data_IF_776483256174
#
_entry.id   IF_776483256174
#
_cell.length_a   1.000
_cell.length_b   1.000
_cell.length_c   1.000
_cell.angle_alpha   90.00
_cell.angle_beta   90.00
_cell.angle_gamma   90.00
#
_symmetry.space_group_name_H-M   'P 1'
#
loop_
_entity.id
_entity.type
_entity.pdbx_description
1 polymer ?
#
# COMPACT_ATOMS: atom_id res chain seq x y z
N UNK A 1 25.83 -27.05 53.20
CA UNK A 1 26.58 -26.46 51.47
C UNK A 1 25.27 -27.06 50.67
N UNK A 2 24.31 -26.74 50.71
CA UNK A 2 23.32 -27.55 49.67
C UNK A 2 22.57 -26.54 49.07
N UNK A 3 21.76 -25.14 50.21
CA UNK A 3 20.46 -24.40 49.77
C UNK A 3 20.97 -22.96 48.79
N UNK A 4 22.45 -23.07 48.32
CA UNK A 4 22.88 -22.15 47.27
C UNK A 4 22.45 -22.20 45.69
N UNK A 5 22.46 -23.39 45.48
CA UNK A 5 22.70 -23.56 44.18
C UNK A 5 20.99 -23.86 43.56
N UNK A 6 20.15 -23.72 44.13
CA UNK A 6 18.83 -23.81 43.78
C UNK A 6 18.20 -22.04 43.10
N UNK A 7 18.77 -21.25 43.48
CA UNK A 7 18.68 -19.66 42.89
C UNK A 7 19.24 -19.60 41.54
N UNK A 8 20.23 -20.25 41.14
CA UNK A 8 21.05 -19.51 39.82
C UNK A 8 20.15 -20.36 38.69
N UNK A 9 19.00 -21.18 39.06
CA UNK A 9 18.53 -21.87 37.66
C UNK A 9 17.41 -21.01 37.63
N UNK A 10 16.67 -20.45 38.19
CA UNK A 10 15.55 -19.61 37.76
C UNK A 10 15.37 -18.79 36.83
N UNK A 11 16.81 -17.70 36.90
CA UNK A 11 16.94 -16.63 35.98
C UNK A 11 17.45 -16.90 34.77
N UNK A 12 17.81 -18.07 33.85
CA UNK A 12 17.98 -18.26 32.92
C UNK A 12 16.57 -18.52 31.92
N UNK A 13 15.89 -18.66 32.29
CA UNK A 13 14.20 -18.92 32.01
C UNK A 13 13.46 -17.58 30.96
N UNK A 14 14.06 -16.49 31.37
CA UNK A 14 13.45 -15.23 30.85
C UNK A 14 14.01 -14.75 29.66
N UNK A 15 14.75 -15.49 29.05
CA UNK A 15 15.71 -14.71 27.96
C UNK A 15 15.58 -15.99 26.11
N UNK A 16 14.25 -17.02 26.38
CA UNK A 16 14.23 -17.91 25.28
C UNK A 16 12.80 -17.68 24.76
N UNK A 17 11.76 -16.16 24.57
CA UNK A 17 10.55 -15.76 24.07
C UNK A 17 11.09 -14.76 23.40
N UNK A 18 11.87 -14.93 21.98
CA UNK A 18 12.20 -14.03 20.62
C UNK A 18 10.47 -14.94 19.88
N UNK A 19 9.50 -13.98 20.07
CA UNK A 19 8.30 -14.28 19.35
C UNK A 19 8.91 -13.51 17.87
N UNK A 20 9.20 -14.63 17.13
CA UNK A 20 9.40 -13.78 15.39
C UNK A 20 7.76 -13.07 14.87
N UNK A 21 7.86 -12.12 14.75
CA UNK A 21 6.90 -11.22 14.40
C UNK A 21 6.63 -11.89 13.63
N UNK A 22 5.13 -12.33 13.27
CA UNK A 22 4.98 -13.06 11.92
C UNK A 22 4.28 -11.80 11.56
N UNK A 23 4.76 -11.51 10.00
CA UNK A 23 5.21 -10.37 9.56
C UNK A 23 3.44 -10.50 8.81
N UNK A 24 2.41 -9.48 9.25
CA UNK A 24 0.99 -9.80 8.71
C UNK A 24 0.68 -9.79 7.17
N UNK A 25 -0.10 -10.84 7.20
CA UNK A 25 -0.60 -11.11 6.12
C UNK A 25 -1.26 -9.97 5.11
N UNK A 26 -0.59 -9.51 4.31
CA UNK A 26 -1.20 -8.59 2.90
C UNK A 26 -2.14 -9.22 2.65
N UNK A 27 -3.35 -9.00 2.52
CA UNK A 27 -4.99 -9.57 2.30
C UNK A 27 -4.92 -8.91 0.67
N UNK A 28 -4.87 -7.68 0.44
CA UNK A 28 -4.68 -6.98 -0.66
C UNK A 28 -3.81 -5.95 -0.96
N UNK A 29 -3.58 -5.29 -2.09
CA UNK A 29 -2.68 -4.63 -2.39
C UNK A 29 -3.45 -3.66 -3.76
N UNK A 30 -3.85 -2.61 -3.15
CA UNK A 30 -5.04 -1.38 -3.49
C UNK A 30 -3.57 0.05 -4.04
N UNK A 31 -3.90 0.58 -5.09
CA UNK A 31 -3.16 1.87 -5.96
C UNK A 31 -3.46 1.91 -6.86
N UNK A 32 -3.20 3.70 -7.21
CA UNK A 32 -3.85 4.35 -8.23
C UNK A 32 -3.70 5.65 -8.19
N UNK A 33 -4.24 6.35 -8.89
CA UNK A 33 -4.56 7.83 -9.11
C UNK A 33 -6.03 8.63 -9.12
N UNK A 34 -5.77 9.98 -8.43
CA UNK A 34 -7.48 10.74 -8.02
C UNK A 34 -6.55 12.22 -8.71
N UNK A 35 -7.64 12.50 -9.40
CA UNK A 35 -7.75 14.07 -10.21
C UNK A 35 -8.70 15.07 -9.23
N UNK A 36 -8.40 16.28 -8.90
CA UNK A 36 -9.78 17.26 -8.42
C UNK A 36 -10.16 18.16 -9.63
N UNK A 37 -9.60 17.83 -11.01
CA UNK A 37 -10.07 18.36 -11.98
C UNK A 37 -10.62 16.96 -12.87
N UNK A 38 -11.43 16.68 -12.64
CA UNK A 38 -12.12 15.96 -13.57
C UNK A 38 -13.70 15.82 -14.15
N UNK A 39 -14.41 15.96 -15.21
CA UNK A 39 -15.61 15.77 -15.73
C UNK A 39 -15.73 13.55 -15.39
N UNK A 40 -16.92 13.25 -14.57
CA UNK A 40 -17.33 11.80 -14.36
C UNK A 40 -16.28 11.39 -13.11
N UNK A 41 -15.38 10.12 -13.70
CA UNK A 41 -14.41 9.46 -12.45
C UNK A 41 -13.24 9.73 -12.63
N UNK A 42 -12.86 10.57 -11.27
CA UNK A 42 -12.27 11.76 -10.91
C UNK A 42 -10.98 10.63 -10.16
N UNK A 43 -10.93 8.96 -9.92
CA UNK A 43 -10.45 8.36 -9.91
C UNK A 43 -10.33 7.31 -10.57
N UNK A 44 -8.74 6.39 -10.53
CA UNK A 44 -9.08 5.01 -11.30
C UNK A 44 -7.71 4.68 -10.40
N UNK A 45 -8.42 3.40 -9.50
CA UNK A 45 -8.13 2.53 -8.30
C UNK A 45 -8.22 1.73 -9.14
N UNK A 46 -7.00 0.45 -8.30
CA UNK A 46 -7.19 -0.96 -8.77
C UNK A 46 -7.17 -1.24 -7.47
N UNK A 47 -7.38 -2.80 -7.14
CA UNK A 47 -7.34 -3.65 -5.86
C UNK A 47 -6.62 -5.35 -6.92
N UNK A 48 -5.38 -5.23 -6.19
CA UNK A 48 -4.61 -6.74 -6.27
C UNK A 48 -4.97 -7.90 -5.08
N UNK A 49 -5.88 -8.61 -5.22
CA UNK A 49 -6.41 -9.16 -4.05
C UNK A 49 -6.17 -10.98 -4.56
N UNK A 50 -5.50 -12.10 -4.17
CA UNK A 50 -5.03 -13.13 -4.66
C UNK A 50 -4.83 -13.21 -5.90
N UNK A 51 -4.01 -12.51 -6.49
CA UNK A 51 -3.42 -12.93 -7.74
C UNK A 51 -4.25 -12.26 -9.05
N UNK A 52 -5.60 -11.60 -8.25
CA UNK A 52 -6.31 -10.87 -9.38
C UNK A 52 -6.31 -9.44 -9.24
N UNK A 53 -6.71 -8.98 -10.40
CA UNK A 53 -7.01 -7.07 -9.94
C UNK A 53 -8.28 -6.68 -10.42
N UNK A 54 -9.06 -6.05 -9.68
CA UNK A 54 -10.18 -5.33 -9.96
C UNK A 54 -10.08 -4.03 -9.87
N UNK A 55 -10.63 -3.21 -11.21
CA UNK A 55 -10.82 -1.58 -11.21
C UNK A 55 -11.73 -1.37 -10.39
N UNK A 56 -11.66 0.13 -9.97
CA UNK A 56 -12.99 0.73 -9.02
C UNK A 56 -14.07 1.14 -10.19
N UNK A 57 -15.59 0.78 -9.57
CA UNK A 57 -16.33 1.04 -9.85
C UNK A 57 -16.95 2.46 -10.55
N UNK A 58 -15.97 3.41 -10.15
CA UNK A 58 -16.07 4.88 -10.45
C UNK A 58 -17.18 5.27 -9.55
N UNK A 59 -18.14 4.79 -8.66
CA UNK A 59 -18.41 5.56 -7.92
C UNK A 59 -17.75 6.06 -6.40
N UNK A 60 -16.71 5.85 -6.53
CA UNK A 60 -16.21 6.49 -5.37
C UNK A 60 -15.57 7.99 -5.48
N UNK A 61 -14.87 8.28 -3.90
CA UNK A 61 -14.90 9.62 -3.86
C UNK A 61 -16.09 11.04 -3.71
N UNK A 62 -17.27 11.00 -4.60
CA UNK A 62 -18.20 11.64 -4.10
C UNK A 62 -19.44 11.32 -3.91
N UNK A 63 -19.55 9.80 -4.10
CA UNK A 63 -21.29 9.23 -3.60
C UNK A 63 -20.79 8.35 -2.59
N UNK A 64 -19.71 7.72 -2.24
CA UNK A 64 -18.89 6.90 -0.89
C UNK A 64 -18.19 6.73 -0.03
N UNK A 65 -18.13 7.04 0.80
CA UNK A 65 -16.58 6.96 1.33
C UNK A 65 -16.14 6.09 1.70
N UNK A 66 -16.25 4.81 1.06
CA UNK A 66 -15.68 3.53 0.38
C UNK A 66 -15.06 3.18 -1.01
N UNK A 67 -13.75 2.77 -1.04
CA UNK A 67 -13.75 2.45 -2.71
C UNK A 67 -14.47 0.94 -3.11
N UNK A 68 -15.60 1.28 -3.84
CA UNK A 68 -15.74 0.27 -4.19
C UNK A 68 -15.38 -0.54 -5.55
N UNK A 69 -15.10 -1.59 -6.06
CA UNK A 69 -14.79 -2.30 -6.80
C UNK A 69 -15.24 -2.93 -8.01
N UNK A 70 -15.04 -3.16 -9.41
CA UNK A 70 -16.01 -4.33 -10.28
C UNK A 70 -15.62 -6.26 -9.62
N UNK A 71 -16.77 -7.08 -9.81
CA UNK A 71 -16.87 -8.03 -9.10
C UNK A 71 -16.14 -8.79 -10.50
N UNK A 72 -16.05 -8.48 -11.91
CA UNK A 72 -15.26 -9.51 -12.96
C UNK A 72 -13.61 -8.45 -12.74
N UNK A 73 -12.58 -9.46 -12.74
CA UNK A 73 -11.36 -9.08 -12.36
C UNK A 73 -10.17 -8.88 -13.98
N UNK A 74 -9.78 -7.97 -14.42
CA UNK A 74 -9.09 -7.82 -15.82
C UNK A 74 -8.08 -9.31 -15.70
N UNK A 75 -7.93 -8.35 -16.88
CA UNK A 75 -7.06 -10.21 -17.70
C UNK A 75 -5.42 -10.42 -16.75
N UNK A 76 -5.42 -11.69 -17.09
CA UNK A 76 -3.60 -12.12 -16.15
C UNK A 76 -2.44 -10.94 -16.39
N UNK A 77 -2.48 -10.15 -17.71
CA UNK A 77 -1.35 -9.61 -18.12
C UNK A 77 -1.67 -8.16 -17.20
N UNK A 78 -2.37 -7.72 -17.25
CA UNK A 78 -3.00 -6.65 -15.92
C UNK A 78 -2.61 -6.86 -14.35
N UNK A 79 -3.10 -8.57 -13.82
CA UNK A 79 -2.51 -9.15 -12.71
C UNK A 79 -0.75 -9.34 -12.44
N UNK A 80 -0.43 -9.40 -13.63
CA UNK A 80 0.78 -9.82 -12.90
C UNK A 80 1.98 -8.08 -13.03
N UNK A 81 0.76 -6.92 -13.96
CA UNK A 81 1.68 -5.53 -13.53
C UNK A 81 1.45 -5.53 -12.25
N UNK A 82 0.36 -5.33 -11.63
CA UNK A 82 -0.29 -5.35 -10.17
C UNK A 82 0.85 -6.13 -9.67
N UNK A 83 1.09 -7.26 -9.87
CA UNK A 83 2.41 -8.02 -9.02
C UNK A 83 3.31 -7.56 -8.66
N UNK A 84 3.72 -7.29 -9.72
CA UNK A 84 5.82 -6.88 -10.46
C UNK A 84 5.56 -5.78 -9.05
N UNK A 85 4.30 -4.88 -9.29
CA UNK A 85 4.36 -3.27 -8.45
C UNK A 85 4.04 -3.27 -7.17
N UNK A 86 3.81 -4.70 -7.00
CA UNK A 86 3.18 -5.06 -5.31
C UNK A 86 5.09 -5.54 -4.81
N UNK A 87 5.57 -6.07 -5.40
CA UNK A 87 7.16 -6.37 -5.23
C UNK A 87 7.81 -5.94 -4.98
N UNK A 88 7.93 -4.51 -5.59
CA UNK A 88 8.71 -2.87 -5.99
C UNK A 88 8.15 -2.40 -4.44
N UNK A 89 7.24 -2.29 -3.75
CA UNK A 89 6.68 -1.71 -2.99
C UNK A 89 7.89 -1.49 -1.99
N UNK A 90 8.49 0.00 -1.71
CA UNK A 90 9.64 0.39 -0.79
C UNK A 90 8.88 0.64 0.74
N UNK A 91 8.53 -0.96 1.05
CA UNK A 91 7.80 -1.18 2.62
C UNK A 91 8.67 -0.34 3.56
N UNK A 92 10.22 -0.13 3.34
CA UNK A 92 11.23 -0.06 4.69
C UNK A 92 10.46 1.77 4.79
N UNK A 93 10.48 2.43 3.63
CA UNK A 93 10.56 3.71 3.61
C UNK A 93 9.06 4.09 3.75
N UNK A 94 8.09 3.59 3.26
CA UNK A 94 6.60 3.72 3.61
C UNK A 94 5.77 3.80 4.98
N UNK A 95 6.16 1.95 5.65
CA UNK A 95 5.67 1.77 7.11
C UNK A 95 6.01 2.50 7.86
N UNK A 96 6.78 3.41 8.30
CA UNK A 96 7.28 4.45 9.22
C UNK A 96 6.18 5.42 8.70
N UNK A 97 5.56 5.94 7.43
CA UNK A 97 4.83 6.72 7.36
C UNK A 97 3.74 6.35 6.90
N UNK A 98 3.12 5.30 7.05
CA UNK A 98 1.98 4.96 7.24
C UNK A 98 0.64 5.95 7.58
N UNK A 99 -0.52 6.34 6.88
CA UNK A 99 -1.35 6.99 6.99
C UNK A 99 -1.24 8.53 6.66
N UNK A 100 0.06 8.93 5.87
CA UNK A 100 0.28 10.38 5.62
C UNK A 100 0.47 10.81 3.63
N UNK A 101 -0.01 11.77 3.38
CA UNK A 101 0.12 12.27 2.63
C UNK A 101 1.88 12.86 2.42
N UNK A 102 2.47 12.31 1.09
CA UNK A 102 3.40 12.45 0.74
C UNK A 102 3.91 13.64 -0.52
N UNK A 103 4.11 14.86 -0.16
CA UNK A 103 3.86 16.03 -1.29
C UNK A 103 4.71 17.53 -0.81
N UNK A 104 5.01 17.87 -1.82
CA UNK A 104 5.45 19.46 -1.28
C UNK A 104 5.27 19.99 -0.66
N UNK A 105 5.29 20.29 0.39
CA UNK A 105 4.99 21.48 1.19
C UNK A 105 4.58 22.99 0.90
N UNK A 106 3.43 23.24 0.90
CA UNK A 106 2.81 24.25 0.12
C UNK A 106 2.58 24.59 -1.30
N UNK A 107 2.27 23.09 -1.92
CA UNK A 107 1.93 23.03 -3.26
C UNK A 107 0.16 22.65 -3.04
N UNK A 108 -0.37 23.53 -4.10
CA UNK A 108 -1.50 23.09 -4.85
C UNK A 108 -1.68 21.23 -4.99
N UNK A 109 -1.76 20.45 -4.84
CA UNK A 109 -2.08 19.13 -5.62
C UNK A 109 -3.56 19.01 -6.10
N UNK A 110 -3.75 19.10 -7.57
CA UNK A 110 -5.23 18.68 -8.42
C UNK A 110 -5.31 17.21 -8.26
N UNK A 111 -4.35 16.51 -7.86
CA UNK A 111 -4.56 15.02 -7.52
C UNK A 111 -3.49 14.74 -6.82
N UNK A 112 -3.16 13.29 -6.48
CA UNK A 112 -2.22 12.31 -6.18
C UNK A 112 -2.35 10.93 -6.77
N UNK A 113 -1.56 10.26 -6.02
CA UNK A 113 -1.24 8.77 -6.38
C UNK A 113 -1.75 8.19 -5.07
N UNK A 114 -2.61 6.85 -5.00
CA UNK A 114 -2.90 6.38 -3.73
C UNK A 114 -1.84 5.17 -3.90
N UNK A 115 -1.70 4.27 -2.50
CA UNK A 115 -1.02 3.04 -2.39
C UNK A 115 -1.61 2.75 -0.89
N UNK A 116 -2.15 1.29 -1.09
CA UNK A 116 -2.63 1.25 0.01
C UNK A 116 -2.15 -0.70 0.19
N UNK A 117 -2.22 -0.88 1.58
CA UNK A 117 -1.88 -2.49 2.15
C UNK A 117 -3.07 -2.87 3.05
N UNK A 118 -4.21 -3.81 2.28
CA UNK A 118 -5.18 -4.09 3.60
C UNK A 118 -4.78 -5.00 4.05
N UNK A 119 -5.31 -5.77 5.26
CA UNK A 119 -5.69 -7.04 5.77
C UNK A 119 -6.02 -6.86 6.76
N UNK A 120 -6.87 -8.13 7.43
CA UNK A 120 -7.73 -8.45 8.50
C UNK A 120 -7.00 -7.48 10.18
N UNK A 121 -6.08 -6.90 10.21
CA UNK A 121 -5.65 -6.18 11.19
C UNK A 121 -6.04 -4.46 10.77
N UNK A 122 -6.25 -3.94 9.18
CA UNK A 122 -6.57 -2.77 9.17
C UNK A 122 -5.91 -2.68 7.62
N UNK A 123 -5.81 -1.09 7.34
CA UNK A 123 -5.43 -0.61 5.82
C UNK A 123 -4.09 0.47 6.27
N UNK A 124 -3.46 0.22 5.93
CA UNK A 124 -2.02 1.03 5.79
C UNK A 124 -2.14 2.17 4.19
N UNK A 125 -2.53 2.88 4.56
CA UNK A 125 -2.19 3.88 3.00
C UNK A 125 -1.37 5.41 2.89
N UNK A 126 -0.78 5.45 1.55
CA UNK A 126 -0.08 6.54 1.64
C UNK A 126 -1.00 7.37 0.54
N UNK A 127 -1.08 8.58 0.51
CA UNK A 127 -0.88 9.56 -0.33
C UNK A 127 0.15 9.98 -1.07
N UNK A 128 0.44 10.22 -2.36
CA UNK A 128 1.56 10.63 -3.12
C UNK A 128 1.54 11.89 -3.92
N UNK A 129 1.88 13.51 -3.84
CA UNK A 129 1.76 14.48 -4.88
C UNK A 129 2.18 13.66 -6.25
N UNK A 130 1.75 14.62 -7.13
CA UNK A 130 2.19 13.80 -8.21
C UNK A 130 3.44 14.43 -9.07
N UNK A 131 4.00 15.62 -8.34
CA UNK A 131 5.37 16.33 -8.67
C UNK A 131 6.20 15.52 -8.81
N UNK A 132 7.10 14.59 -10.15
CA UNK A 132 7.93 13.93 -9.70
C UNK A 132 9.47 14.43 -9.37
N UNK A 133 9.90 15.62 -9.49
CA UNK A 133 10.71 16.11 -8.84
C UNK A 133 10.65 16.75 -7.27
N UNK A 134 9.49 15.99 -6.85
CA UNK A 134 9.33 16.30 -5.20
C UNK A 134 9.37 15.20 -4.38
N UNK A 135 9.55 14.04 -5.48
CA UNK A 135 9.12 12.57 -4.47
C UNK A 135 10.72 12.30 -3.67
N UNK A 136 10.71 11.85 -2.70
CA UNK A 136 11.83 11.28 -1.95
C UNK A 136 12.84 10.07 -2.63
N UNK A 137 13.76 10.43 -3.17
CA UNK A 137 15.16 9.50 -3.31
C UNK A 137 14.66 7.69 -3.42
N UNK A 138 13.91 7.50 -2.53
CA UNK A 138 13.89 5.95 -1.87
C UNK A 138 12.60 5.60 -2.57
N UNK A 139 11.79 6.67 -2.84
CA UNK A 139 10.62 5.64 -3.28
C UNK A 139 10.26 6.20 -4.92
N UNK A 140 11.34 7.25 -5.72
CA UNK A 140 11.38 7.50 -6.55
C UNK A 140 11.11 6.63 -7.94
N UNK A 141 12.01 5.35 -7.77
CA UNK A 141 11.93 4.07 -8.63
C UNK A 141 10.42 3.47 -8.80
N UNK A 142 10.04 3.43 -7.77
CA UNK A 142 9.07 2.36 -7.07
C UNK A 142 7.48 3.66 -8.03
N UNK A 143 8.09 4.85 -7.84
CA UNK A 143 6.72 5.95 -7.92
C UNK A 143 6.96 6.04 -9.75
N UNK A 144 7.82 5.70 -10.32
CA UNK A 144 7.88 5.68 -12.18
C UNK A 144 7.34 4.59 -12.57
N UNK A 145 7.39 3.27 -11.65
CA UNK A 145 6.79 2.49 -11.93
C UNK A 145 5.51 2.24 -11.33
N UNK A 146 5.05 2.77 -10.95
CA UNK A 146 3.75 2.58 -10.55
C UNK A 146 2.74 3.83 -11.28
N UNK A 147 3.25 4.67 -11.88
CA UNK A 147 2.98 5.50 -13.20
C UNK A 147 2.70 4.82 -14.40
N UNK A 148 4.03 4.14 -14.64
CA UNK A 148 3.86 3.08 -15.83
C UNK A 148 2.79 2.27 -15.59
N UNK A 149 2.91 1.64 -14.55
CA UNK A 149 1.83 0.35 -14.72
C UNK A 149 0.60 0.77 -13.96
N UNK A 150 -0.01 2.39 -13.84
CA UNK A 150 -1.19 2.84 -14.56
C UNK A 150 -1.36 3.00 -15.42
N UNK A 151 -0.33 3.60 -16.40
CA UNK A 151 -0.88 3.92 -17.61
C UNK A 151 -0.97 3.03 -19.04
N UNK A 152 -0.67 1.88 -18.62
CA UNK A 152 -0.67 0.14 -18.97
C UNK A 152 -1.70 -0.23 -18.81
N UNK A 153 -2.63 -0.01 -17.61
CA UNK A 153 -3.30 -0.85 -17.29
C UNK A 153 -4.73 -0.20 -18.08
N UNK A 154 -6.21 -1.56 -18.14
CA UNK A 154 -7.31 -0.59 -18.52
C UNK A 154 -7.57 0.29 -18.01
N UNK A 155 -8.32 1.86 -18.61
CA UNK A 155 -9.13 2.17 -18.20
C UNK A 155 -10.81 2.47 -18.09
N UNK A 156 -11.64 3.17 -17.52
CA UNK A 156 -12.94 3.33 -17.68
C UNK A 156 -13.34 4.29 -18.43
#
# INVERSE_FOLDING_TARGET
MARIILLSALVFLFFAGCKEEEQPQVDAFIFGRWNLLCEGNCIQIYKYDQGKLYIDNMRSFREAPVITYKTTPLDNSSATKAANLRTALPEAYLFPRALQFIACAGCEEEGGYYVALENKDGIAWWQIGKVPETWPEEIKPFMNLLVQTIDELPQE
#
